data_IF_972555357641
#
_entry.id   IF_972555357641
#
_cell.length_a   1.000
_cell.length_b   1.000
_cell.length_c   1.000
_cell.angle_alpha   90.00
_cell.angle_beta   90.00
_cell.angle_gamma   90.00
#
_symmetry.space_group_name_H-M   'P 1'
#
loop_
_entity.id
_entity.type
_entity.pdbx_description
1 polymer ?
#
# COMPACT_ATOMS: atom_id res chain seq x y z
N UNK A 1 15.70 -2.01 -20.06
CA UNK A 1 16.04 -0.58 -19.36
C UNK A 1 15.10 -0.33 -18.84
N UNK A 2 13.62 -0.43 -18.97
CA UNK A 2 13.37 0.35 -17.78
C UNK A 2 12.93 -0.23 -16.46
N UNK A 3 13.62 -1.42 -16.59
CA UNK A 3 13.38 -2.16 -14.91
C UNK A 3 14.63 -1.27 -14.02
N UNK A 4 15.65 -0.95 -14.74
CA UNK A 4 16.90 -0.51 -14.29
C UNK A 4 16.65 0.94 -13.54
N UNK A 5 15.83 1.71 -14.48
CA UNK A 5 15.48 3.24 -14.03
C UNK A 5 14.33 2.96 -13.15
N UNK A 6 13.68 1.80 -12.66
CA UNK A 6 12.73 1.95 -12.24
C UNK A 6 13.34 1.22 -10.62
N UNK A 7 14.23 0.43 -10.54
CA UNK A 7 15.03 0.30 -9.24
C UNK A 7 15.96 1.49 -9.15
N UNK A 8 16.51 2.96 -9.77
CA UNK A 8 17.10 3.55 -9.74
C UNK A 8 16.14 4.52 -8.74
N UNK A 9 15.53 5.04 -9.21
CA UNK A 9 14.05 5.74 -8.50
C UNK A 9 13.87 5.24 -7.28
N UNK A 10 13.38 3.83 -7.21
CA UNK A 10 13.40 3.52 -5.61
C UNK A 10 14.39 3.06 -4.53
N UNK A 11 15.90 3.49 -5.40
CA UNK A 11 16.88 3.30 -4.80
C UNK A 11 16.75 4.80 -3.62
N UNK A 12 16.49 5.88 -4.73
CA UNK A 12 16.80 7.54 -4.66
C UNK A 12 15.92 7.89 -3.53
N UNK A 13 14.13 7.22 -3.58
CA UNK A 13 13.63 7.37 -2.87
C UNK A 13 13.75 7.07 -1.15
N UNK A 14 14.12 5.39 -1.38
CA UNK A 14 14.65 4.78 -0.04
C UNK A 14 15.91 5.40 0.78
N UNK A 15 16.61 6.38 -0.21
CA UNK A 15 17.62 6.86 0.96
C UNK A 15 17.19 8.10 1.42
N UNK A 16 16.38 8.69 0.72
CA UNK A 16 15.65 9.74 0.86
C UNK A 16 14.54 9.70 2.01
N UNK A 17 13.61 8.52 2.88
CA UNK A 17 12.55 7.96 3.48
C UNK A 17 13.83 7.94 4.82
N UNK A 18 14.88 7.23 4.49
CA UNK A 18 15.64 6.90 5.71
C UNK A 18 16.02 8.14 6.42
N UNK A 19 16.83 8.98 5.26
CA UNK A 19 17.20 10.57 5.97
C UNK A 19 16.04 11.38 6.67
N UNK A 20 14.57 11.01 6.02
CA UNK A 20 13.29 11.77 6.53
C UNK A 20 13.42 10.50 7.88
N UNK A 21 12.88 9.46 7.83
CA UNK A 21 13.11 8.90 9.39
C UNK A 21 13.64 9.16 10.61
N UNK A 22 15.46 9.34 9.86
CA UNK A 22 16.31 9.81 11.01
C UNK A 22 16.57 11.75 11.64
N UNK A 23 15.59 12.21 10.52
CA UNK A 23 15.45 13.57 10.70
C UNK A 23 14.30 14.00 11.81
N UNK A 24 13.41 12.85 11.53
CA UNK A 24 12.21 12.81 12.11
C UNK A 24 12.73 12.67 13.70
N UNK A 25 13.20 11.66 14.17
CA UNK A 25 13.88 11.24 15.49
C UNK A 25 14.73 12.30 15.80
N UNK A 26 15.07 12.85 15.47
CA UNK A 26 16.21 14.22 15.62
C UNK A 26 15.56 15.28 15.96
N UNK A 27 14.68 15.36 15.13
CA UNK A 27 13.93 16.82 15.59
C UNK A 27 12.70 16.29 16.88
N UNK A 28 12.59 15.08 17.02
CA UNK A 28 11.90 14.96 18.19
C UNK A 28 12.19 15.46 19.37
N UNK A 29 13.73 14.46 19.37
CA UNK A 29 14.74 14.65 20.44
C UNK A 29 14.69 16.23 20.76
N UNK A 30 14.87 17.35 19.98
CA UNK A 30 15.38 18.79 20.10
C UNK A 30 13.71 19.84 19.93
N UNK A 31 12.50 19.18 20.00
CA UNK A 31 11.64 19.52 19.84
C UNK A 31 10.33 19.04 21.00
N UNK A 32 10.70 17.50 21.27
CA UNK A 32 9.34 17.00 22.15
C UNK A 32 8.15 16.86 21.60
N UNK A 33 8.55 16.75 20.28
CA UNK A 33 7.07 17.38 19.07
C UNK A 33 6.69 15.31 19.24
N UNK A 34 5.81 14.97 19.49
CA UNK A 34 5.34 13.38 19.17
C UNK A 34 4.64 13.52 17.85
N UNK A 35 4.33 14.19 17.24
CA UNK A 35 3.63 14.50 16.02
C UNK A 35 5.00 14.25 15.04
N UNK A 36 5.73 14.78 15.18
CA UNK A 36 7.21 15.09 14.06
C UNK A 36 7.80 13.14 14.36
N UNK A 37 8.14 12.67 15.87
CA UNK A 37 8.13 11.60 15.92
C UNK A 37 7.85 10.29 14.71
N UNK A 38 5.98 10.21 14.81
CA UNK A 38 5.16 9.52 14.50
C UNK A 38 5.52 9.63 12.71
N UNK A 39 5.35 11.14 12.19
CA UNK A 39 6.14 11.07 11.08
C UNK A 39 7.14 10.60 10.50
N UNK A 40 8.17 10.77 11.30
CA UNK A 40 9.72 10.05 10.93
C UNK A 40 9.66 8.41 11.46
N UNK A 41 8.53 7.86 11.92
CA UNK A 41 8.40 6.72 11.94
C UNK A 41 7.40 5.62 10.97
N UNK A 42 6.61 6.69 10.40
CA UNK A 42 6.12 6.47 9.20
C UNK A 42 6.70 6.56 7.75
N UNK A 43 8.14 7.27 7.93
CA UNK A 43 9.19 7.11 6.97
C UNK A 43 9.60 6.26 6.93
N UNK A 44 10.40 5.77 8.43
CA UNK A 44 10.94 4.76 8.23
C UNK A 44 10.07 3.06 7.90
N UNK A 45 9.39 3.42 8.06
CA UNK A 45 8.17 1.79 8.00
C UNK A 45 8.23 2.00 6.32
N UNK A 46 8.48 3.19 5.82
CA UNK A 46 8.45 2.79 4.29
C UNK A 46 9.98 2.54 4.05
N UNK A 47 10.67 2.98 4.69
CA UNK A 47 12.40 2.36 3.94
C UNK A 47 12.20 1.38 3.89
N UNK A 48 11.84 0.13 5.29
CA UNK A 48 11.64 -0.94 5.54
C UNK A 48 10.94 -1.38 4.47
N UNK A 49 9.54 -1.11 4.21
CA UNK A 49 8.62 -1.47 3.31
C UNK A 49 9.20 -1.80 1.56
N UNK A 50 10.32 -0.71 1.42
CA UNK A 50 10.42 -0.40 0.09
C UNK A 50 12.01 -2.23 -0.27
N UNK A 51 12.62 -1.61 0.63
CA UNK A 51 13.31 -2.93 0.91
C UNK A 51 12.59 -4.02 0.99
N UNK A 52 12.25 -4.54 1.50
CA UNK A 52 11.26 -6.03 1.77
C UNK A 52 10.28 -6.22 0.18
N UNK A 53 9.67 -5.27 0.01
CA UNK A 53 9.37 -4.71 -1.75
C UNK A 53 10.17 -5.53 -2.94
N UNK A 54 10.96 -4.82 -2.43
CA UNK A 54 12.14 -5.15 -3.77
C UNK A 54 12.86 -6.53 -3.94
N UNK A 55 13.18 -7.04 -2.34
CA UNK A 55 13.78 -8.32 -2.29
C UNK A 55 12.53 -9.29 -2.92
N UNK A 56 11.34 -9.01 -2.30
CA UNK A 56 10.06 -9.99 -2.79
C UNK A 56 10.00 -10.13 -4.60
N UNK A 57 10.27 -8.78 -4.80
CA UNK A 57 9.67 -8.69 -6.66
C UNK A 57 11.00 -9.44 -7.08
N UNK A 58 12.47 -9.77 -6.22
CA UNK A 58 13.40 -10.64 -7.38
C UNK A 58 13.11 -12.14 -7.13
N UNK A 59 12.48 -12.37 -5.65
CA UNK A 59 12.25 -13.76 -5.30
C UNK A 59 11.36 -14.39 -6.44
N UNK A 60 10.01 -13.54 -6.82
CA UNK A 60 9.05 -14.08 -7.19
C UNK A 60 9.87 -14.29 -9.03
N UNK A 61 10.54 -13.51 -9.14
CA UNK A 61 11.45 -13.69 -10.62
C UNK A 61 12.14 -14.42 -11.06
N UNK A 62 12.55 -15.22 -9.56
CA UNK A 62 13.96 -16.65 -9.68
C UNK A 62 13.32 -17.91 -8.70
N UNK A 63 11.90 -17.90 -8.45
CA UNK A 63 11.33 -18.76 -7.67
C UNK A 63 11.44 -20.00 -8.36
N UNK A 64 12.41 -21.74 -7.91
CA UNK A 64 11.76 -22.97 -8.52
C UNK A 64 10.83 -22.95 -8.45
N UNK A 65 9.71 -23.10 -9.07
CA UNK A 65 8.76 -24.48 -9.45
C UNK A 65 8.90 -25.80 -8.57
N UNK A 66 9.93 -25.86 -8.08
CA UNK A 66 10.28 -26.92 -7.15
C UNK A 66 9.87 -27.07 -6.14
N UNK A 67 10.08 -25.64 -4.85
CA UNK A 67 10.04 -25.46 -4.22
C UNK A 67 8.53 -24.85 -3.91
N UNK A 68 8.01 -23.97 -5.26
CA UNK A 68 6.46 -23.54 -4.55
C UNK A 68 5.71 -23.71 -5.89
N UNK A 69 5.08 -25.12 -5.80
CA UNK A 69 4.82 -25.59 -7.06
C UNK A 69 3.65 -24.34 -7.56
N UNK A 70 2.07 -23.70 -6.52
CA UNK A 70 1.84 -22.73 -7.11
C UNK A 70 2.15 -21.37 -7.29
N UNK A 71 3.97 -21.18 -7.45
CA UNK A 71 4.24 -19.59 -7.04
C UNK A 71 4.25 -19.08 -5.80
N UNK A 72 5.00 -17.85 -5.42
CA UNK A 72 5.21 -17.54 -4.19
C UNK A 72 3.98 -15.95 -4.17
N UNK A 73 2.72 -15.71 -4.73
CA UNK A 73 2.50 -14.97 -4.95
C UNK A 73 1.36 -14.04 -3.78
N UNK A 74 1.84 -14.97 -2.87
CA UNK A 74 1.28 -14.83 -1.62
C UNK A 74 2.13 -14.48 -0.71
N UNK A 75 3.00 -14.02 -0.85
CA UNK A 75 4.29 -13.62 0.11
C UNK A 75 4.04 -12.05 -0.58
N UNK A 76 3.31 -11.27 -1.32
CA UNK A 76 3.10 -9.74 -1.60
C UNK A 76 2.10 -9.37 -0.62
N UNK A 77 0.93 -10.76 -0.08
CA UNK A 77 -0.39 -10.01 -0.06
C UNK A 77 -0.16 -10.15 1.36
N UNK A 78 0.85 -10.61 2.18
CA UNK A 78 1.03 -11.10 3.25
C UNK A 78 2.12 -10.58 4.04
N UNK A 79 2.86 -9.58 2.99
CA UNK A 79 3.76 -8.56 3.32
C UNK A 79 2.99 -6.93 3.82
N UNK A 80 2.05 -6.81 2.25
CA UNK A 80 0.44 -5.73 2.43
C UNK A 80 -0.07 -5.83 3.65
N UNK A 81 -0.62 -7.10 4.39
CA UNK A 81 -1.07 -7.47 5.39
C UNK A 81 -0.06 -6.59 7.06
N UNK A 82 0.97 -7.59 6.68
CA UNK A 82 1.89 -7.00 7.71
C UNK A 82 2.00 -5.75 8.29
N UNK A 83 2.02 -5.12 6.72
CA UNK A 83 2.88 -3.58 6.80
C UNK A 83 1.07 -2.80 7.06
N UNK A 84 0.37 -2.99 6.66
CA UNK A 84 -0.72 -2.22 7.56
C UNK A 84 -1.40 -2.55 8.74
N UNK A 85 -0.43 -3.58 9.37
CA UNK A 85 -0.83 -3.79 10.48
C UNK A 85 0.23 -3.56 11.70
N UNK A 86 1.45 -3.00 11.02
CA UNK A 86 2.54 -2.47 12.15
C UNK A 86 1.84 -1.08 12.02
N UNK A 87 1.44 0.01 10.94
CA UNK A 87 1.02 1.16 10.56
C UNK A 87 -0.16 1.40 11.49
N UNK A 88 -1.41 0.23 11.81
CA UNK A 88 -2.25 0.72 12.72
C UNK A 88 -1.51 0.28 13.93
N UNK A 89 -1.50 -0.28 14.32
CA UNK A 89 -0.51 -0.01 15.80
C UNK A 89 0.07 0.95 15.93
N UNK A 90 1.11 1.70 15.38
CA UNK A 90 1.31 2.40 15.88
C UNK A 90 0.43 4.00 15.72
N UNK A 91 -0.50 4.30 14.71
CA UNK A 91 -1.71 4.89 15.27
C UNK A 91 -2.53 4.42 16.33
N UNK A 92 -2.57 3.37 16.70
CA UNK A 92 -3.04 3.54 17.93
C UNK A 92 -2.28 3.55 18.89
N UNK A 93 -1.41 3.58 19.12
CA UNK A 93 0.22 4.04 20.26
C UNK A 93 -0.40 5.65 20.31
N UNK A 94 -0.44 6.55 18.70
CA UNK A 94 -0.08 7.42 19.16
C UNK A 94 -1.50 7.99 19.44
N UNK A 95 -2.76 7.83 19.27
CA UNK A 95 -4.11 8.01 19.71
C UNK A 95 -3.58 7.75 21.17
N UNK A 96 -3.45 6.57 22.25
CA UNK A 96 -3.35 6.77 23.40
C UNK A 96 -2.43 7.49 23.97
N UNK A 97 -1.28 8.07 22.67
CA UNK A 97 -0.39 9.05 23.46
C UNK A 97 -0.57 10.48 23.52
N UNK A 98 -2.02 10.72 22.66
CA UNK A 98 -2.44 11.46 22.21
C UNK A 98 -3.45 12.12 23.58
N UNK A 99 -4.41 11.05 24.06
CA UNK A 99 -5.06 11.15 24.77
C UNK A 99 -4.64 11.46 25.96
N UNK A 100 -3.91 10.94 26.29
CA UNK A 100 -2.60 10.69 27.74
C UNK A 100 -2.07 12.12 27.92
N UNK A 101 -1.86 12.60 26.64
CA UNK A 101 -1.06 14.25 27.13
C UNK A 101 -2.25 15.63 27.37
N UNK A 102 -3.19 15.16 26.66
CA UNK A 102 -4.59 15.75 26.80
C UNK A 102 -5.06 15.60 28.17
N UNK A 103 -5.16 14.63 28.70
CA UNK A 103 -5.21 14.18 30.15
C UNK A 103 -4.64 14.71 31.08
N UNK A 104 -3.46 14.73 31.09
CA UNK A 104 -1.60 15.33 31.52
C UNK A 104 -2.34 16.77 31.71
N UNK A 105 -2.91 17.25 30.95
CA UNK A 105 -2.73 19.09 30.94
C UNK A 105 -4.29 18.99 31.58
N UNK A 106 -5.21 19.18 31.84
CA UNK A 106 -6.09 19.08 32.72
C UNK A 106 -6.02 19.16 34.21
N UNK A 107 -4.87 17.76 34.87
CA UNK A 107 -4.80 17.63 36.15
C UNK A 107 -3.30 17.63 36.53
N UNK A 108 -2.93 18.00 35.68
CA UNK A 108 -1.00 18.33 35.97
C UNK A 108 -0.57 19.08 34.93
N UNK A 109 -0.71 20.51 34.52
CA UNK A 109 0.01 20.85 33.26
C UNK A 109 1.29 21.01 33.99
N UNK A 110 2.06 21.08 34.63
CA UNK A 110 3.41 21.12 34.62
C UNK A 110 4.21 20.22 33.95
N UNK A 111 3.65 18.90 34.31
CA UNK A 111 4.26 17.72 33.72
C UNK A 111 4.33 17.72 32.17
N UNK A 112 3.68 18.96 30.99
CA UNK A 112 3.87 18.65 29.76
C UNK A 112 4.87 19.27 29.57
N UNK A 113 5.77 18.87 28.82
CA UNK A 113 7.31 19.16 28.26
C UNK A 113 6.79 20.13 27.56
N UNK A 114 7.90 21.49 27.10
CA UNK A 114 7.75 22.67 26.78
C UNK A 114 8.20 22.28 24.85
N UNK A 115 7.27 22.65 24.24
CA UNK A 115 7.21 22.27 22.91
C UNK A 115 8.43 23.39 22.10
N UNK A 116 9.07 23.07 21.10
CA UNK A 116 10.35 23.72 20.38
C UNK A 116 9.64 23.95 19.09
N UNK A 117 9.19 25.21 18.99
CA UNK A 117 7.90 25.17 17.45
C UNK A 117 8.76 25.43 16.88
N UNK A 118 10.10 25.99 16.80
CA UNK A 118 10.74 26.43 15.20
C UNK A 118 11.31 25.52 15.47
N UNK A 119 12.20 24.55 15.75
CA UNK A 119 12.50 23.00 15.29
C UNK A 119 11.26 21.91 14.46
N UNK A 120 10.10 22.67 15.22
CA UNK A 120 8.67 21.76 14.17
C UNK A 120 8.74 22.51 12.69
N UNK A 121 8.79 23.57 12.99
CA UNK A 121 8.66 24.24 12.00
C UNK A 121 9.25 24.18 10.64
N UNK A 122 10.67 24.45 10.81
CA UNK A 122 12.00 24.19 9.80
C UNK A 122 11.75 22.92 9.32
N UNK A 123 11.69 21.72 10.19
CA UNK A 123 11.53 20.17 10.29
C UNK A 123 10.45 20.15 8.95
N UNK A 124 8.92 20.98 9.22
CA UNK A 124 8.05 20.67 8.19
C UNK A 124 8.15 21.22 6.96
N UNK A 125 9.03 22.39 6.63
CA UNK A 125 9.06 22.95 5.30
C UNK A 125 10.37 21.88 4.69
N UNK A 126 11.10 21.64 5.68
CA UNK A 126 12.29 20.67 4.69
C UNK A 126 11.61 19.58 4.45
N UNK A 127 10.24 18.60 4.95
CA UNK A 127 10.26 17.31 4.79
C UNK A 127 9.23 17.61 3.26
N UNK A 128 8.36 18.59 4.22
CA UNK A 128 7.24 19.28 2.60
C UNK A 128 8.24 19.30 1.13
N UNK A 129 9.44 19.47 1.20
CA UNK A 129 9.95 20.34 0.14
C UNK A 129 10.98 19.23 -0.38
N UNK A 130 10.93 17.83 0.60
CA UNK A 130 11.74 16.66 0.27
C UNK A 130 10.39 15.65 -0.22
N UNK A 131 9.62 15.58 0.47
CA UNK A 131 8.32 14.75 -0.55
C UNK A 131 8.05 15.17 -1.66
N UNK A 132 7.36 16.28 -1.54
CA UNK A 132 6.84 16.97 -3.33
C UNK A 132 8.17 16.57 -4.45
N UNK A 133 9.49 16.67 -3.85
CA UNK A 133 10.83 16.78 -4.52
C UNK A 133 10.63 15.36 -4.96
N UNK A 134 10.45 14.00 -4.12
CA UNK A 134 10.31 12.61 -4.22
C UNK A 134 9.50 12.90 -5.19
N UNK A 135 7.79 13.14 -4.99
CA UNK A 135 7.04 13.01 -5.69
C UNK A 135 7.03 13.09 -7.09
N UNK A 136 7.83 14.33 -7.80
CA UNK A 136 7.97 14.69 -8.59
C UNK A 136 9.14 14.06 -9.36
N UNK A 137 10.00 13.73 -8.63
CA UNK A 137 11.29 12.50 -8.93
C UNK A 137 10.35 11.18 -9.63
N UNK A 138 9.74 10.61 -8.63
CA UNK A 138 8.91 9.15 -9.28
C UNK A 138 8.45 9.76 -10.67
N UNK A 139 7.80 10.43 -10.30
CA UNK A 139 6.64 11.17 -11.87
C UNK A 139 7.53 11.19 -12.99
N UNK A 140 9.14 11.51 -13.32
CA UNK A 140 9.38 12.12 -14.08
C UNK A 140 10.51 10.21 -14.11
N UNK A 141 10.86 9.93 -13.31
CA UNK A 141 10.95 8.43 -13.39
C UNK A 141 10.12 7.64 -14.39
N UNK A 142 8.69 7.44 -14.02
CA UNK A 142 8.02 6.84 -14.60
C UNK A 142 7.65 7.17 -15.88
N UNK A 143 7.59 8.35 -16.14
CA UNK A 143 7.08 9.47 -17.27
C UNK A 143 8.40 8.79 -18.47
N UNK A 144 9.61 7.99 -18.20
CA UNK A 144 10.95 8.08 -19.18
C UNK A 144 10.14 6.74 -19.34
N UNK A 145 9.93 6.03 -18.91
CA UNK A 145 9.54 4.65 -18.94
C UNK A 145 7.95 4.08 -19.83
N UNK A 146 7.56 5.36 -20.06
CA UNK A 146 6.03 5.21 -20.51
C UNK A 146 4.92 5.15 -19.62
N UNK A 147 5.44 5.78 -18.25
CA UNK A 147 3.92 5.61 -17.55
C UNK A 147 3.44 3.94 -17.34
N UNK A 148 4.54 3.28 -17.35
CA UNK A 148 4.26 1.74 -17.14
C UNK A 148 4.14 1.31 -15.63
N UNK A 149 4.92 1.90 -14.78
CA UNK A 149 5.78 1.43 -13.31
C UNK A 149 3.81 2.13 -12.19
N UNK A 150 3.59 1.01 -12.41
CA UNK A 150 2.71 1.30 -11.17
C UNK A 150 2.71 1.50 -9.63
N UNK A 151 4.42 0.83 -9.61
CA UNK A 151 4.94 0.96 -8.15
C UNK A 151 5.59 2.25 -7.88
N UNK A 152 6.17 3.24 -9.00
CA UNK A 152 6.78 4.12 -9.03
C UNK A 152 5.33 5.29 -8.84
N UNK A 153 4.58 5.16 -9.70
CA UNK A 153 2.55 6.01 -9.41
C UNK A 153 2.41 5.53 -7.95
N UNK A 154 2.80 4.51 -7.53
CA UNK A 154 1.85 4.31 -6.13
C UNK A 154 2.67 5.12 -5.18
N UNK A 155 4.44 5.21 -5.17
CA UNK A 155 5.29 5.76 -4.37
C UNK A 155 4.90 7.17 -4.61
N UNK A 156 4.80 7.59 -5.91
CA UNK A 156 4.65 9.52 -6.01
C UNK A 156 3.72 9.52 -5.57
N UNK A 157 2.56 8.84 -5.45
CA UNK A 157 1.04 9.52 -4.79
C UNK A 157 1.74 9.50 -3.03
N UNK A 158 2.16 8.25 -2.64
CA UNK A 158 2.64 8.41 -0.75
C UNK A 158 3.21 9.51 -0.79
N UNK A 159 4.64 10.14 -1.29
CA UNK A 159 4.63 11.10 -1.27
C UNK A 159 4.32 12.22 -1.13
N UNK A 160 3.40 11.82 -2.27
CA UNK A 160 2.81 13.59 -2.44
C UNK A 160 1.58 13.55 -0.67
N UNK A 161 0.74 12.56 -0.60
CA UNK A 161 0.22 12.88 0.83
C UNK A 161 1.43 13.07 2.05
N UNK A 162 2.46 12.23 1.91
CA UNK A 162 3.50 13.07 2.95
C UNK A 162 3.63 14.27 3.15
N UNK A 163 3.66 15.18 2.07
CA UNK A 163 4.15 15.92 1.52
C UNK A 163 2.98 17.10 2.22
N UNK A 164 1.74 16.68 1.94
CA UNK A 164 0.64 17.76 2.12
C UNK A 164 0.21 17.43 3.84
N UNK A 165 0.73 16.56 4.67
CA UNK A 165 0.47 16.48 5.94
C UNK A 165 1.70 17.07 6.45
N UNK A 166 2.92 17.03 5.91
CA UNK A 166 4.10 17.79 6.87
C UNK A 166 4.33 19.09 6.36
N UNK A 167 3.17 19.56 5.04
CA UNK A 167 3.07 20.77 5.49
C UNK A 167 1.96 21.61 6.27
N UNK A 168 0.94 20.61 6.48
CA UNK A 168 -0.53 20.81 7.32
C UNK A 168 -0.15 20.83 8.48
N UNK A 169 0.91 20.52 9.26
CA UNK A 169 1.27 20.04 10.71
C UNK A 169 2.15 21.29 10.78
N UNK A 170 3.12 21.90 9.75
CA UNK A 170 3.95 23.17 9.95
C UNK A 170 2.67 24.31 10.10
N UNK A 171 1.58 23.95 9.35
CA UNK A 171 0.84 25.23 9.17
C UNK A 171 0.40 25.05 10.38
N UNK A 172 -0.19 24.09 10.92
CA UNK A 172 -1.19 23.94 12.34
C UNK A 172 -0.19 24.62 13.16
N UNK A 173 1.21 24.36 13.36
CA UNK A 173 1.92 24.90 14.13
C UNK A 173 1.81 26.61 14.10
N UNK A 174 2.10 27.05 13.03
CA UNK A 174 2.15 28.28 13.02
C UNK A 174 1.00 28.98 13.26
N UNK A 175 -0.42 28.50 13.09
CA UNK A 175 -1.77 28.58 13.44
C UNK A 175 -1.88 28.66 14.75
N UNK A 176 -1.67 27.78 15.77
CA UNK A 176 -1.49 27.37 17.06
C UNK A 176 -0.49 28.78 17.50
N UNK A 177 0.27 28.91 17.13
CA UNK A 177 1.36 30.50 18.02
C UNK A 177 1.01 31.22 17.68
N UNK A 178 0.13 32.04 16.28
CA UNK A 178 -0.29 32.93 15.25
C UNK A 178 -1.85 33.73 15.88
N UNK A 179 -2.77 32.72 16.48
CA UNK A 179 -4.30 33.14 16.80
C UNK A 179 -4.39 33.28 17.76
N UNK A 180 -4.81 34.19 18.82
CA UNK A 180 -4.97 34.58 20.09
C UNK A 180 -5.83 33.50 20.59
N UNK A 181 -6.97 33.18 20.16
CA UNK A 181 -7.84 32.07 20.55
C UNK A 181 -7.08 30.74 20.82
N UNK A 182 -6.38 30.30 19.85
CA UNK A 182 -5.17 28.78 19.99
C UNK A 182 -4.16 28.80 20.87
N UNK A 183 -3.78 30.11 21.20
CA UNK A 183 -2.58 30.22 21.96
C UNK A 183 -2.60 29.50 23.76
N UNK A 184 -3.84 29.07 24.34
CA UNK A 184 -3.69 28.23 25.45
C UNK A 184 -3.42 27.23 25.34
N UNK A 185 -4.14 26.65 24.00
CA UNK A 185 -3.98 25.35 23.38
C UNK A 185 -2.47 24.84 23.05
N UNK A 186 -1.81 26.09 22.88
CA UNK A 186 -0.31 25.80 22.78
C UNK A 186 0.67 24.22 23.11
N UNK A 187 0.50 24.52 24.41
CA UNK A 187 1.19 22.97 25.02
C UNK A 187 0.44 22.01 24.90
N UNK A 188 -0.80 21.82 24.41
CA UNK A 188 -1.27 20.17 24.02
C UNK A 188 -1.55 20.68 22.13
N UNK A 189 -1.17 21.48 21.39
CA UNK A 189 -1.36 21.48 20.39
C UNK A 189 -0.62 20.12 19.28
N UNK A 190 0.56 19.56 20.18
CA UNK A 190 1.18 18.25 19.14
C UNK A 190 -0.06 17.24 19.69
N UNK A 191 -0.52 17.37 20.64
CA UNK A 191 -1.27 16.21 21.03
C UNK A 191 -2.61 16.11 19.98
N UNK A 192 -3.41 17.52 19.72
CA UNK A 192 -4.30 17.08 19.25
C UNK A 192 -4.14 17.11 18.20
N UNK A 193 -2.74 17.70 17.14
CA UNK A 193 -2.89 17.27 15.90
C UNK A 193 -1.99 15.70 15.48
N UNK A 194 -1.38 15.37 16.43
CA UNK A 194 -1.61 14.02 16.78
C UNK A 194 -2.76 12.84 16.70
N UNK A 195 -3.58 13.28 16.99
CA UNK A 195 -5.16 12.72 17.55
C UNK A 195 -5.86 12.56 15.59
N UNK A 196 -5.54 14.31 15.48
CA UNK A 196 -6.51 14.32 14.06
C UNK A 196 -5.79 14.04 12.91
N UNK A 197 -4.37 13.64 12.46
CA UNK A 197 -3.25 12.80 11.86
C UNK A 197 -3.83 11.50 11.98
N UNK A 198 -3.86 10.98 13.05
CA UNK A 198 -4.03 9.46 13.09
C UNK A 198 -5.54 9.09 12.86
N UNK A 199 -6.66 10.10 13.11
CA UNK A 199 -7.70 9.17 12.74
C UNK A 199 -7.52 9.53 11.15
N UNK A 200 -7.19 10.72 10.34
CA UNK A 200 -6.75 10.69 9.42
C UNK A 200 -6.38 9.30 8.34
N UNK A 201 -4.95 9.04 8.69
CA UNK A 201 -4.13 8.05 8.33
C UNK A 201 -4.57 6.46 8.67
N UNK A 202 -5.11 6.34 9.34
CA UNK A 202 -6.02 5.22 9.81
C UNK A 202 -6.86 4.17 8.86
N UNK A 203 -7.85 5.56 8.15
CA UNK A 203 -8.37 4.94 6.93
C UNK A 203 -7.80 3.89 5.89
N UNK A 204 -6.72 4.54 5.11
CA UNK A 204 -5.81 3.81 4.53
C UNK A 204 -5.37 2.65 4.57
N UNK A 205 -4.84 2.13 5.90
CA UNK A 205 -4.36 1.12 6.45
C UNK A 205 -5.43 0.37 6.36
N UNK A 206 -6.59 0.62 6.92
CA UNK A 206 -7.37 -0.43 8.00
C UNK A 206 -8.34 -0.99 6.14
N UNK A 207 -8.17 -0.06 5.55
CA UNK A 207 -8.82 -0.53 4.12
C UNK A 207 -7.88 -1.57 3.15
N UNK A 208 -6.52 -1.45 3.55
CA UNK A 208 -5.03 -2.41 3.14
C UNK A 208 -5.94 -3.30 3.45
N UNK A 209 -5.22 -3.75 5.02
CA UNK A 209 -5.92 -4.80 5.67
C UNK A 209 -7.02 -5.61 5.54
N UNK A 210 -8.01 -4.87 5.17
CA UNK A 210 -9.36 -5.38 5.08
C UNK A 210 -9.34 -6.26 3.51
N UNK A 211 -8.67 -5.24 2.52
CA UNK A 211 -8.53 -5.64 1.00
C UNK A 211 -7.65 -6.98 1.36
N UNK A 212 -6.43 -7.31 1.81
CA UNK A 212 -5.52 -8.50 1.99
C UNK A 212 -5.90 -9.52 2.80
N UNK A 213 -6.97 -9.49 3.73
CA UNK A 213 -7.65 -10.23 4.63
C UNK A 213 -8.55 -11.10 3.49
N UNK A 214 -9.16 -10.34 2.76
CA UNK A 214 -10.49 -10.55 1.87
C UNK A 214 -9.87 -11.34 0.68
N UNK A 215 -8.59 -11.03 0.08
CA UNK A 215 -7.69 -11.49 -0.75
C UNK A 215 -7.35 -12.86 -0.39
N UNK A 216 -6.87 -13.07 0.70
CA UNK A 216 -6.67 -14.21 1.57
C UNK A 216 -7.56 -15.04 1.64
N UNK A 217 -8.52 -15.03 2.04
CA UNK A 217 -9.55 -15.55 2.33
C UNK A 217 -10.17 -16.17 0.96
N UNK A 218 -10.09 -15.98 -0.01
CA UNK A 218 -10.77 -16.28 -1.70
C UNK A 218 -12.00 -15.35 -1.38
N UNK A 219 -12.06 -14.26 -0.99
CA UNK A 219 -13.37 -13.79 -0.95
C UNK A 219 -13.82 -13.17 -2.51
N UNK A 220 -14.98 -13.57 -2.99
CA UNK A 220 -15.36 -12.82 -4.19
C UNK A 220 -15.01 -11.30 -4.75
N UNK A 221 -14.44 -10.42 -4.95
CA UNK A 221 -14.09 -9.37 -5.34
C UNK A 221 -14.73 -8.66 -6.41
N UNK A 222 -14.45 -9.35 -7.94
CA UNK A 222 -14.54 -9.25 -8.52
C UNK A 222 -15.75 -9.34 -9.66
N UNK A 223 -16.59 -9.40 -9.45
CA UNK A 223 -17.97 -9.82 -10.26
C UNK A 223 -18.14 -9.34 -11.07
N UNK A 224 -17.44 -8.12 -11.45
CA UNK A 224 -17.96 -7.66 -13.04
C UNK A 224 -17.22 -8.40 -14.23
N UNK A 225 -15.51 -8.63 -13.63
CA UNK A 225 -14.78 -8.89 -14.59
C UNK A 225 -15.02 -10.60 -14.66
N UNK A 226 -15.46 -11.20 -13.75
CA UNK A 226 -15.90 -12.69 -13.80
C UNK A 226 -17.13 -12.89 -14.73
N UNK A 227 -17.69 -11.83 -14.72
CA UNK A 227 -19.06 -11.87 -16.26
C UNK A 227 -18.85 -11.73 -17.19
N UNK A 228 -17.54 -10.06 -17.19
CA UNK A 228 -16.98 -9.93 -18.66
C UNK A 228 -16.62 -11.51 -19.15
N UNK A 229 -15.61 -11.90 -18.07
CA UNK A 229 -14.49 -13.34 -19.00
C UNK A 229 -15.89 -14.47 -19.12
N UNK A 230 -17.01 -14.61 -18.45
CA UNK A 230 -18.29 -15.40 -18.70
C UNK A 230 -18.65 -15.61 -20.11
N UNK A 231 -19.03 -14.21 -20.68
CA UNK A 231 -19.48 -13.92 -21.76
C UNK A 231 -18.93 -13.67 -23.01
N UNK A 232 -17.29 -13.55 -22.80
CA UNK A 232 -16.60 -13.61 -24.04
C UNK A 232 -16.10 -15.26 -24.05
N UNK A 233 -15.94 -15.88 -23.22
CA UNK A 233 -15.83 -17.54 -23.12
C UNK A 233 -16.94 -18.11 -23.99
N UNK A 234 -17.87 -17.64 -23.61
CA UNK A 234 -19.25 -18.03 -24.24
C UNK A 234 -19.64 -17.72 -25.59
N UNK A 235 -18.99 -16.53 -26.04
CA UNK A 235 -19.08 -15.83 -27.18
C UNK A 235 -18.51 -16.27 -28.10
N UNK A 236 -17.04 -16.93 -28.07
CA UNK A 236 -16.58 -18.43 -28.53
C UNK A 236 -16.54 -19.64 -28.48
N UNK A 237 -16.94 -19.79 -27.27
CA UNK A 237 -17.30 -21.50 -27.15
C UNK A 237 -18.31 -21.63 -27.17
N UNK A 238 -19.53 -21.39 -27.54
CA UNK A 238 -21.32 -21.53 -27.09
C UNK A 238 -21.23 -22.45 -26.65
N UNK A 239 -20.84 -23.84 -27.28
CA UNK A 239 -21.10 -25.13 -26.78
C UNK A 239 -20.24 -25.60 -25.05
N UNK A 240 -19.49 -24.96 -24.60
CA UNK A 240 -19.12 -25.18 -23.19
C UNK A 240 -20.19 -24.50 -21.88
N UNK A 241 -20.53 -25.57 -21.08
CA UNK A 241 -21.30 -24.98 -20.05
C UNK A 241 -20.51 -24.51 -19.05
N UNK A 242 -20.18 -23.14 -18.52
CA UNK A 242 -19.24 -22.83 -17.81
C UNK A 242 -20.21 -22.78 -16.62
N UNK A 243 -19.87 -22.88 -15.09
CA UNK A 243 -21.15 -23.57 -13.97
C UNK A 243 -20.51 -22.07 -13.57
N UNK A 244 -19.06 -22.04 -13.19
CA UNK A 244 -18.64 -20.70 -12.48
C UNK A 244 -16.99 -20.04 -13.17
N UNK A 245 -17.22 -18.90 -12.65
CA UNK A 245 -15.51 -18.31 -12.97
C UNK A 245 -15.51 -17.13 -11.70
N UNK A 246 -14.14 -17.47 -10.98
CA UNK A 246 -13.90 -17.13 -9.53
C UNK A 246 -12.52 -16.41 -10.13
N UNK A 247 -12.33 -15.44 -9.93
CA UNK A 247 -10.99 -14.15 -10.21
C UNK A 247 -10.66 -13.78 -8.43
N UNK A 248 -9.38 -14.60 -8.46
CA UNK A 248 -8.44 -13.81 -7.06
C UNK A 248 -7.20 -13.38 -7.24
N UNK A 249 -7.15 -12.10 -6.91
CA UNK A 249 -5.54 -11.47 -7.12
C UNK A 249 -4.74 -11.43 -6.24
N UNK A 250 -3.81 -12.39 -6.51
CA UNK A 250 -2.35 -12.70 -5.40
C UNK A 250 -1.32 -11.67 -6.01
N UNK A 251 -1.30 -10.63 -5.17
CA UNK A 251 -0.21 -10.00 -6.00
C UNK A 251 -0.17 -8.91 -7.10
N UNK A 252 0.83 -9.31 -8.37
CA UNK A 252 0.69 -8.83 -9.04
C UNK A 252 0.24 -9.83 -10.04
N UNK A 253 -0.10 -11.07 -9.29
CA UNK A 253 -0.57 -12.66 -10.04
C UNK A 253 -1.94 -12.43 -10.12
N UNK A 254 -2.79 -12.63 -11.16
CA UNK A 254 -4.51 -13.18 -10.74
C UNK A 254 -4.04 -14.76 -11.32
N UNK A 255 -5.52 -15.07 -9.91
CA UNK A 255 -5.83 -16.43 -10.40
C UNK A 255 -6.68 -16.66 -10.87
N UNK A 256 -7.52 -17.57 -12.03
CA UNK A 256 -8.45 -17.56 -12.05
C UNK A 256 -9.18 -19.28 -12.19
N UNK A 257 -10.14 -19.11 -11.70
CA UNK A 257 -10.85 -20.38 -11.77
C UNK A 257 -11.41 -20.72 -12.34
N UNK A 258 -11.76 -21.89 -13.50
CA UNK A 258 -13.24 -21.86 -13.73
C UNK A 258 -13.67 -23.54 -13.66
N UNK A 259 -14.76 -23.42 -13.14
CA UNK A 259 -15.60 -24.63 -13.52
C UNK A 259 -16.40 -25.02 -14.60
N UNK A 260 -16.11 -25.87 -15.49
CA UNK A 260 -17.16 -26.40 -16.45
C UNK A 260 -17.55 -28.00 -16.49
N UNK A 261 -18.72 -27.42 -16.66
CA UNK A 261 -19.33 -28.64 -16.87
C UNK A 261 -19.32 -29.61 -18.70
N UNK A 262 -19.17 -30.91 -18.91
CA UNK A 262 -19.07 -31.45 -20.08
C UNK A 262 -19.98 -32.69 -19.95
N UNK A 263 -21.10 -32.61 -21.65
CA UNK A 263 -21.77 -33.45 -21.50
C UNK A 263 -21.03 -34.36 -22.28
N UNK A 264 -20.77 -35.74 -22.10
CA UNK A 264 -20.09 -36.76 -23.20
C UNK A 264 -18.77 -37.25 -22.42
N UNK A 265 -18.34 -38.08 -23.33
CA UNK A 265 -16.63 -38.74 -23.29
C UNK A 265 -15.70 -37.19 -24.14
N UNK A 266 -14.79 -36.89 -23.29
CA UNK A 266 -13.73 -36.40 -23.76
C UNK A 266 -12.43 -37.14 -23.68
N UNK A 267 -11.52 -37.43 -24.34
CA UNK A 267 -10.44 -37.61 -24.93
C UNK A 267 -9.10 -36.57 -23.91
N UNK A 268 -8.03 -37.01 -23.78
CA UNK A 268 -7.28 -35.88 -22.69
C UNK A 268 -6.96 -34.87 -23.60
N UNK A 269 -6.54 -35.26 -25.10
CA UNK A 269 -5.91 -34.24 -25.92
C UNK A 269 -7.32 -33.69 -26.43
N UNK A 270 -7.99 -33.94 -26.17
CA UNK A 270 -9.76 -32.40 -26.48
C UNK A 270 -9.90 -31.57 -25.48
N UNK A 271 -9.39 -31.94 -24.09
CA UNK A 271 -9.24 -31.03 -22.82
C UNK A 271 -8.46 -30.81 -23.40
N UNK A 272 -7.35 -30.89 -23.56
CA UNK A 272 -6.21 -29.88 -23.53
C UNK A 272 -5.81 -29.01 -25.03
N UNK A 273 -6.71 -29.09 -26.08
CA UNK A 273 -7.38 -28.35 -26.74
C UNK A 273 -7.71 -27.04 -26.16
N UNK A 274 -8.90 -27.58 -25.66
CA UNK A 274 -9.77 -26.58 -24.93
C UNK A 274 -9.66 -25.79 -23.95
N UNK A 275 -8.49 -26.26 -23.10
CA UNK A 275 -7.51 -25.78 -22.23
C UNK A 275 -7.02 -24.47 -22.67
N UNK A 276 -6.56 -24.70 -23.56
CA UNK A 276 -5.24 -24.10 -24.81
C UNK A 276 -6.43 -22.76 -25.05
N UNK A 277 -7.34 -23.09 -25.54
CA UNK A 277 -8.66 -22.11 -26.59
C UNK A 277 -9.03 -21.31 -25.14
N UNK A 278 -9.08 -21.20 -24.45
CA UNK A 278 -9.98 -21.22 -23.12
C UNK A 278 -8.60 -19.98 -22.62
N UNK A 279 -7.03 -20.35 -22.29
CA UNK A 279 -6.49 -19.70 -21.93
C UNK A 279 -5.80 -18.40 -22.93
N UNK A 280 -5.92 -18.71 -24.26
CA UNK A 280 -5.69 -17.96 -24.93
C UNK A 280 -6.80 -16.65 -25.19
N UNK A 281 -7.92 -17.03 -25.12
CA UNK A 281 -9.17 -16.27 -24.72
C UNK A 281 -8.84 -15.17 -23.71
N UNK A 282 -8.41 -15.61 -22.73
CA UNK A 282 -8.38 -14.92 -21.36
C UNK A 282 -6.70 -13.99 -21.25
N UNK A 283 -5.81 -14.29 -22.04
CA UNK A 283 -4.28 -13.94 -22.03
C UNK A 283 -4.90 -13.13 -22.95
N UNK A 284 -5.25 -12.61 -23.81
CA UNK A 284 -5.81 -11.81 -24.63
C UNK A 284 -6.29 -10.36 -24.04
N UNK A 285 -7.12 -10.51 -22.88
CA UNK A 285 -7.75 -9.83 -22.15
C UNK A 285 -6.77 -9.27 -20.75
N UNK A 286 -6.30 -10.41 -20.06
CA UNK A 286 -5.84 -9.98 -18.93
C UNK A 286 -4.04 -10.59 -19.25
N UNK A 287 -3.03 -9.57 -18.47
CA UNK A 287 -2.10 -9.99 -18.35
C UNK A 287 -1.41 -11.06 -17.18
N UNK A 288 -0.37 -11.53 -16.75
CA UNK A 288 0.08 -12.51 -15.54
C UNK A 288 -1.07 -13.22 -15.02
N UNK A 289 -1.71 -13.82 -15.92
CA UNK A 289 -2.73 -14.66 -15.56
C UNK A 289 -2.12 -16.21 -15.01
N UNK A 290 -2.38 -17.01 -14.02
CA UNK A 290 -2.53 -18.02 -13.68
C UNK A 290 -4.17 -18.82 -13.63
N UNK A 291 -4.19 -19.86 -14.73
CA UNK A 291 -5.93 -20.25 -15.08
C UNK A 291 -5.77 -21.83 -14.36
N UNK A 292 -6.08 -22.16 -13.77
CA UNK A 292 -6.81 -23.07 -13.54
C UNK A 292 -8.43 -23.96 -13.56
N UNK A 293 -8.32 -24.78 -14.77
CA UNK A 293 -10.01 -25.00 -15.62
C UNK A 293 -9.84 -26.77 -14.58
N UNK A 294 -11.45 -26.42 -13.77
CA UNK A 294 -11.82 -28.01 -13.49
C UNK A 294 -12.55 -28.37 -14.11
N UNK A 295 -12.93 -29.80 -14.63
CA UNK A 295 -13.59 -29.83 -15.36
C UNK A 295 -14.82 -30.88 -14.17
N UNK A 296 -16.18 -31.05 -14.36
CA UNK A 296 -16.67 -31.63 -13.62
C UNK A 296 -18.00 -32.28 -13.99
N UNK A 297 -18.52 -33.58 -14.42
CA UNK A 297 -19.84 -33.98 -14.58
C UNK A 297 -21.02 -33.65 -13.81
N UNK A 298 -20.23 -33.52 -12.14
CA UNK A 298 -21.12 -33.08 -11.52
C UNK A 298 -21.79 -32.16 -10.18
N UNK A 299 -22.79 -31.71 -11.72
CA UNK A 299 -23.02 -30.48 -10.96
C UNK A 299 -24.30 -29.99 -12.56
#
# INVERSE_FOLDING_TARGET
MDLLIEQKALKIGNILNFLMAVSGVVVFILSNSKAVLIDGLFSFIQFISTIVAVKISKDLSTSSLKQYPLGQYSKETLYVLFRSLLIIILLVASVFSGISTITTFFTNPDLIPKINLGSIIINGIIMTVLCFGLSILYKSYNKKIGNCSDVLKAESMGANLDGIISAGTAIAFVLFKTIPFLKPFLPISDAILVLLLSGFFAIQPIQLLINQINILSYKRLHHKLEKDLTLSIKYQLPYLKIHDIFISRLGKFTEIYITLSLDGKFSIDELDELRSQIKEIINSKMKNTQILIIFSNLI
#
